data_IF_041841602897
#
_entry.id   IF_041841602897
#
_cell.length_a   1.000
_cell.length_b   1.000
_cell.length_c   1.000
_cell.angle_alpha   90.00
_cell.angle_beta   90.00
_cell.angle_gamma   90.00
#
_symmetry.space_group_name_H-M   'P 1'
#
loop_
_entity.id
_entity.type
_entity.pdbx_description
1 polymer ?
#
# COMPACT_ATOMS: atom_id res chain seq x y z
N UNK A 1 14.65 53.85 -24.66
CA UNK A 1 12.94 53.76 -24.98
C UNK A 1 12.36 52.52 -25.51
N UNK A 2 13.50 51.71 -25.37
CA UNK A 2 13.05 50.22 -25.51
C UNK A 2 12.52 48.86 -24.67
N UNK A 3 12.48 49.61 -23.68
CA UNK A 3 12.60 48.45 -21.88
C UNK A 3 10.89 47.99 -21.43
N UNK A 4 10.19 49.11 -21.84
CA UNK A 4 8.81 48.85 -21.23
C UNK A 4 7.54 48.32 -21.94
N UNK A 5 7.62 48.14 -23.30
CA UNK A 5 6.81 47.65 -24.06
C UNK A 5 6.65 45.96 -23.41
N UNK A 6 7.58 45.11 -23.43
CA UNK A 6 7.13 43.90 -22.90
C UNK A 6 5.78 44.05 -21.60
N UNK A 7 6.32 45.04 -20.95
CA UNK A 7 5.64 44.52 -19.91
C UNK A 7 4.13 45.42 -19.36
N UNK A 8 3.91 46.04 -20.32
CA UNK A 8 2.46 46.62 -21.11
C UNK A 8 1.62 45.29 -22.06
N UNK A 9 2.10 44.52 -22.24
CA UNK A 9 1.79 43.64 -23.24
C UNK A 9 1.00 42.50 -21.73
N UNK A 10 1.97 41.75 -20.98
CA UNK A 10 1.78 41.33 -19.89
C UNK A 10 0.43 41.38 -18.82
N UNK A 11 0.51 42.74 -18.71
CA UNK A 11 -0.54 43.21 -17.72
C UNK A 11 -1.88 43.35 -18.59
N UNK A 12 -1.64 43.77 -19.72
CA UNK A 12 -3.33 43.52 -20.62
C UNK A 12 -3.43 42.18 -20.71
N UNK A 13 -2.99 41.23 -20.43
CA UNK A 13 -3.15 39.79 -20.75
C UNK A 13 -3.56 39.01 -19.68
N UNK A 14 -3.20 39.32 -18.47
CA UNK A 14 -3.35 38.99 -17.05
C UNK A 14 -4.49 39.65 -16.56
N UNK A 15 -5.36 41.14 -17.07
CA UNK A 15 -6.61 41.51 -17.20
C UNK A 15 -8.25 40.76 -17.72
N UNK A 16 -7.48 40.21 -18.82
CA UNK A 16 -8.39 39.19 -19.82
C UNK A 16 -8.71 38.48 -19.23
N UNK A 17 -7.56 37.33 -18.33
CA UNK A 17 -7.87 36.32 -17.93
C UNK A 17 -8.50 36.37 -16.74
N UNK A 18 -8.62 37.17 -16.05
CA UNK A 18 -9.41 37.67 -14.67
C UNK A 18 -10.47 38.42 -14.66
N UNK A 19 -10.88 38.75 -16.05
CA UNK A 19 -12.35 39.56 -16.06
C UNK A 19 -12.98 37.91 -16.61
N UNK A 20 -12.62 37.49 -17.14
CA UNK A 20 -13.56 36.66 -17.26
C UNK A 20 -13.87 35.41 -16.63
N UNK A 21 -13.23 35.12 -15.97
CA UNK A 21 -13.36 34.09 -14.88
C UNK A 21 -14.42 34.31 -13.93
N UNK A 22 -14.87 35.78 -13.61
CA UNK A 22 -15.47 36.41 -12.42
C UNK A 22 -16.80 36.48 -12.99
N UNK A 23 -17.17 36.36 -14.27
CA UNK A 23 -18.45 36.06 -14.96
C UNK A 23 -19.08 34.91 -15.10
N UNK A 24 -18.35 33.85 -15.29
CA UNK A 24 -19.22 32.21 -14.45
C UNK A 24 -19.12 31.83 -13.44
N UNK A 25 -18.96 32.36 -12.45
CA UNK A 25 -19.54 32.36 -11.32
C UNK A 25 -20.64 32.93 -10.20
N UNK A 26 -21.78 33.29 -11.20
CA UNK A 26 -22.98 33.53 -10.65
C UNK A 26 -23.54 32.43 -9.88
N UNK A 27 -24.14 32.61 -8.82
CA UNK A 27 -25.01 31.30 -8.42
C UNK A 27 -26.37 31.74 -8.71
N UNK A 28 -26.93 30.59 -8.92
CA UNK A 28 -28.66 30.29 -9.52
C UNK A 28 -29.54 30.47 -7.97
N UNK A 29 -29.74 31.63 -7.95
CA UNK A 29 -31.13 31.10 -6.84
C UNK A 29 -32.17 30.71 -7.29
N UNK A 30 -32.14 29.58 -6.89
CA UNK A 30 -33.71 28.83 -6.64
C UNK A 30 -34.70 29.19 -5.74
N UNK A 31 -35.71 29.75 -6.58
CA UNK A 31 -37.03 30.15 -5.51
C UNK A 31 -37.78 28.71 -5.16
N UNK A 32 -37.72 29.09 -3.84
CA UNK A 32 -38.65 28.16 -3.13
C UNK A 32 -40.22 28.95 -3.31
N UNK A 33 -40.97 27.46 -4.15
CA UNK A 33 -42.80 28.20 -3.91
C UNK A 33 -43.21 27.03 -2.99
N UNK A 34 -43.57 27.78 -1.56
CA UNK A 34 -44.63 27.50 -0.34
C UNK A 34 -45.87 26.64 -1.11
N UNK A 35 -45.95 25.61 -0.79
CA UNK A 35 -47.76 25.19 -0.88
C UNK A 35 -48.29 24.71 0.98
N UNK A 36 -48.93 24.76 1.03
CA UNK A 36 -49.61 25.27 2.52
C UNK A 36 -50.34 23.72 3.24
N UNK A 37 -50.32 23.59 4.20
CA UNK A 37 -50.49 22.37 4.86
C UNK A 37 -52.61 22.51 4.84
N UNK A 38 -52.83 21.47 5.08
CA UNK A 38 -54.19 20.94 5.56
C UNK A 38 -53.79 19.73 6.48
N UNK A 39 -54.81 20.02 7.44
CA UNK A 39 -54.69 19.15 8.96
C UNK A 39 -55.73 18.13 8.00
N UNK A 40 -55.88 16.92 9.11
CA UNK A 40 -56.60 16.18 9.32
C UNK A 40 -56.45 14.97 10.21
N UNK A 41 -56.79 14.78 11.51
CA UNK A 41 -57.27 13.35 11.86
C UNK A 41 -56.58 12.40 12.39
N UNK A 42 -55.98 12.26 13.76
CA UNK A 42 -55.83 11.03 14.25
C UNK A 42 -56.96 10.28 14.93
N UNK A 43 -56.89 9.38 15.51
CA UNK A 43 -56.57 8.13 15.62
C UNK A 43 -56.91 6.51 15.52
N UNK A 44 -56.52 5.82 15.96
CA UNK A 44 -56.77 4.67 16.25
C UNK A 44 -55.67 3.34 17.34
N UNK A 45 -56.14 3.65 18.08
CA UNK A 45 -55.35 2.30 18.84
C UNK A 45 -55.65 0.98 18.57
N UNK A 46 -54.44 -0.05 19.19
CA UNK A 46 -54.63 -1.29 19.22
C UNK A 46 -53.45 -1.96 18.32
N UNK A 47 -52.52 -2.37 18.99
CA UNK A 47 -51.96 -3.98 20.02
C UNK A 47 -51.01 -3.95 19.98
N UNK A 48 -50.39 -4.40 21.31
CA UNK A 48 -49.46 -4.64 22.43
C UNK A 48 -49.47 -5.86 21.57
N UNK A 49 -48.30 -6.38 20.53
CA UNK A 49 -47.32 -7.62 20.87
C UNK A 49 -46.51 -8.00 21.52
N UNK A 50 -46.82 -7.95 23.29
CA UNK A 50 -45.66 -8.55 23.77
C UNK A 50 -45.50 -9.40 24.07
N UNK A 51 -44.20 -9.83 23.09
CA UNK A 51 -44.04 -11.37 23.25
C UNK A 51 -43.36 -11.66 24.65
N UNK A 52 -43.45 -12.22 25.40
CA UNK A 52 -42.46 -13.03 26.86
C UNK A 52 -41.43 -12.70 26.78
N UNK A 53 -40.86 -12.67 27.74
CA UNK A 53 -39.22 -12.35 27.91
C UNK A 53 -39.14 -14.10 28.63
N UNK A 54 -38.48 -15.18 27.66
CA UNK A 54 -37.94 -16.50 28.39
C UNK A 54 -36.87 -15.79 28.90
N UNK A 55 -37.06 -17.19 30.18
CA UNK A 55 -35.83 -16.96 31.49
C UNK A 55 -34.42 -16.94 30.83
N UNK A 56 -33.78 -16.11 31.20
CA UNK A 56 -32.26 -15.67 30.61
C UNK A 56 -31.80 -16.94 31.83
N UNK A 57 -30.89 -17.99 31.20
CA UNK A 57 -30.55 -18.86 31.92
C UNK A 57 -28.97 -18.31 32.20
N UNK A 58 -28.48 -18.83 33.46
CA UNK A 58 -27.06 -18.08 33.89
C UNK A 58 -25.60 -18.58 32.77
N UNK A 59 -25.30 -17.52 32.68
CA UNK A 59 -24.48 -17.30 31.62
C UNK A 59 -22.90 -17.90 32.36
N UNK A 60 -22.39 -19.23 31.94
CA UNK A 60 -21.37 -20.17 32.45
C UNK A 60 -20.36 -19.19 32.08
N UNK A 61 -19.53 -19.17 32.79
CA UNK A 61 -17.90 -18.77 32.71
C UNK A 61 -17.61 -18.96 30.98
N UNK A 62 -17.43 -18.07 30.13
CA UNK A 62 -17.39 -18.13 28.77
C UNK A 62 -15.70 -18.72 28.68
N UNK A 63 -15.85 -19.87 28.13
CA UNK A 63 -14.69 -20.63 28.16
C UNK A 63 -13.37 -19.88 27.10
N UNK A 64 -11.99 -19.69 27.60
CA UNK A 64 -11.00 -18.63 26.82
C UNK A 64 -11.23 -19.36 25.37
N UNK A 65 -11.62 -18.91 24.30
CA UNK A 65 -11.57 -19.51 23.15
C UNK A 65 -9.95 -19.08 22.47
N UNK A 66 -8.99 -20.48 22.10
CA UNK A 66 -7.96 -20.80 22.01
C UNK A 66 -7.93 -19.33 21.38
N UNK A 67 -7.23 -18.25 21.07
CA UNK A 67 -7.06 -17.39 19.92
C UNK A 67 -6.30 -18.14 18.63
N UNK A 68 -6.57 -17.42 17.33
CA UNK A 68 -6.37 -18.12 15.93
C UNK A 68 -5.16 -18.21 15.49
N UNK A 69 -5.09 -19.09 15.43
CA UNK A 69 -3.77 -19.51 15.05
C UNK A 69 -3.68 -18.94 13.42
N UNK A 70 -2.92 -18.21 13.75
CA UNK A 70 -2.24 -17.34 12.38
C UNK A 70 -1.23 -18.40 11.30
N UNK A 71 -2.29 -18.94 10.51
CA UNK A 71 -1.42 -19.74 9.23
C UNK A 71 -0.74 -18.54 8.34
N UNK A 72 0.55 -18.56 8.71
CA UNK A 72 1.57 -17.59 8.05
C UNK A 72 1.95 -18.34 6.56
N UNK A 73 1.10 -17.88 5.53
CA UNK A 73 1.68 -18.61 4.52
C UNK A 73 2.83 -18.30 3.67
N UNK A 74 3.46 -19.42 3.38
CA UNK A 74 5.25 -18.34 2.44
C UNK A 74 5.00 -17.38 1.63
N UNK A 75 5.82 -16.85 1.75
CA UNK A 75 5.35 -15.91 0.63
C UNK A 75 6.14 -16.52 -0.82
N UNK A 76 5.10 -16.13 -1.97
CA UNK A 76 5.26 -16.42 -3.20
C UNK A 76 6.44 -15.62 -3.89
N UNK A 77 7.10 -14.51 -3.40
CA UNK A 77 7.64 -13.48 -4.08
C UNK A 77 9.61 -13.99 -3.28
N UNK A 78 9.74 -14.67 -4.40
CA UNK A 78 11.37 -15.38 -4.07
C UNK A 78 12.15 -14.91 -5.07
N UNK A 79 13.65 -14.42 -5.02
CA UNK A 79 14.86 -14.58 -5.60
C UNK A 79 15.96 -15.34 -4.83
N UNK A 80 16.53 -16.02 -6.18
CA UNK A 80 17.74 -16.63 -5.75
C UNK A 80 17.25 -18.53 -5.67
N UNK A 81 18.43 -19.02 -5.26
CA UNK A 81 18.18 -20.86 -5.35
C UNK A 81 17.22 -20.82 -4.36
N UNK A 82 16.82 -22.21 -4.49
CA UNK A 82 15.66 -22.37 -3.45
C UNK A 82 16.21 -23.38 -2.42
N UNK A 83 17.81 -23.51 -2.49
CA UNK A 83 18.44 -24.38 -1.59
C UNK A 83 19.66 -23.35 -0.92
N UNK A 84 19.67 -22.00 -1.45
CA UNK A 84 20.64 -20.92 -0.93
C UNK A 84 20.28 -21.44 0.66
N UNK A 85 22.04 -21.50 1.14
CA UNK A 85 22.30 -22.05 2.32
C UNK A 85 21.60 -20.47 3.16
N UNK A 86 22.02 -19.07 2.61
CA UNK A 86 21.33 -17.93 3.48
C UNK A 86 19.95 -17.95 2.99
N UNK A 87 19.03 -17.31 4.01
CA UNK A 87 17.72 -16.95 3.34
C UNK A 87 17.74 -15.81 4.38
N UNK A 88 16.92 -14.48 3.25
CA UNK A 88 17.13 -12.79 4.00
C UNK A 88 15.56 -12.36 3.45
N UNK A 89 15.04 -12.91 4.40
CA UNK A 89 13.06 -12.51 4.46
C UNK A 89 13.47 -10.80 4.38
N UNK A 90 12.98 -9.70 3.92
CA UNK A 90 13.15 -8.45 3.05
C UNK A 90 11.69 -7.83 3.80
N UNK A 91 11.11 -7.68 4.70
CA UNK A 91 10.00 -6.46 5.41
C UNK A 91 10.08 -5.00 4.61
N UNK A 92 8.93 -4.61 3.36
CA UNK A 92 9.71 -3.86 2.98
C UNK A 92 8.40 -3.11 2.41
N UNK A 93 8.68 -1.72 2.62
CA UNK A 93 7.14 -0.65 1.95
C UNK A 93 7.61 0.21 0.57
N UNK A 94 6.84 0.07 -0.16
CA UNK A 94 7.01 0.47 -1.38
C UNK A 94 7.12 2.05 -1.29
N UNK A 95 6.73 2.68 -0.93
CA UNK A 95 6.44 4.30 -0.49
C UNK A 95 7.17 4.66 0.39
N UNK A 96 8.33 3.74 1.36
CA UNK A 96 9.44 4.03 2.13
C UNK A 96 10.32 4.27 1.53
N UNK A 97 10.95 5.83 1.70
CA UNK A 97 11.76 6.78 0.98
C UNK A 97 13.94 5.59 1.07
N UNK A 98 13.45 4.91 2.29
CA UNK A 98 14.77 4.20 3.02
C UNK A 98 14.53 2.66 2.33
N UNK A 99 13.69 2.09 2.10
CA UNK A 99 13.22 0.72 1.22
C UNK A 99 13.43 1.02 -0.01
N UNK A 100 13.19 2.39 -0.65
CA UNK A 100 13.85 2.86 -2.24
C UNK A 100 15.20 2.52 -2.45
N UNK A 101 15.78 3.28 -1.31
CA UNK A 101 17.70 3.48 -0.96
C UNK A 101 17.98 1.99 -0.98
N UNK A 102 17.69 1.23 0.11
CA UNK A 102 17.94 -0.17 -0.29
C UNK A 102 17.75 -1.27 -1.26
N UNK A 103 16.66 -0.77 -2.32
CA UNK A 103 16.78 -1.78 -2.91
C UNK A 103 17.61 -1.87 -4.48
N UNK A 104 18.18 -0.94 -4.37
CA UNK A 104 19.68 -1.07 -5.26
C UNK A 104 20.75 -1.98 -4.56
N UNK A 105 20.91 -1.75 -3.27
CA UNK A 105 21.62 -2.35 -2.16
C UNK A 105 21.30 -3.82 -2.59
N UNK A 106 20.09 -4.28 -2.07
CA UNK A 106 20.13 -5.21 -2.27
C UNK A 106 20.07 -6.27 -3.79
N UNK A 107 19.58 -5.43 -4.82
CA UNK A 107 20.21 -6.20 -5.68
C UNK A 107 21.32 -6.55 -5.94
N UNK A 108 22.54 -5.34 -5.84
CA UNK A 108 23.95 -5.49 -5.61
C UNK A 108 24.37 -7.08 -4.41
N UNK A 109 23.79 -7.25 -3.26
CA UNK A 109 23.82 -8.30 -2.81
C UNK A 109 23.77 -9.64 -3.24
N UNK A 110 22.51 -9.63 -4.29
CA UNK A 110 22.27 -11.03 -4.99
C UNK A 110 22.78 -11.05 -5.87
N UNK A 111 23.48 -10.47 -6.64
CA UNK A 111 24.26 -10.46 -7.77
C UNK A 111 26.01 -10.90 -7.47
N UNK A 112 26.43 -10.63 -5.86
CA UNK A 112 27.28 -10.60 -5.09
C UNK A 112 27.18 -12.30 -4.65
N UNK A 113 26.32 -12.62 -4.31
CA UNK A 113 25.97 -14.02 -3.76
C UNK A 113 24.64 -14.99 -4.57
N UNK A 114 25.12 -15.10 -5.44
CA UNK A 114 24.26 -15.86 -6.46
C UNK A 114 23.86 -16.81 -6.14
N UNK A 115 24.43 -17.96 -5.58
CA UNK A 115 24.63 -19.15 -5.30
C UNK A 115 23.96 -19.16 -4.01
N UNK A 116 24.16 -18.37 -2.94
CA UNK A 116 24.22 -18.42 -1.62
C UNK A 116 23.32 -18.27 -0.74
N UNK A 117 22.60 -16.84 -1.28
CA UNK A 117 21.70 -16.11 -0.64
C UNK A 117 20.57 -16.39 -2.02
N UNK A 118 19.27 -16.34 -1.10
CA UNK A 118 17.86 -16.23 -1.50
C UNK A 118 16.97 -14.91 -0.50
N UNK A 119 16.61 -13.98 -1.30
CA UNK A 119 15.61 -12.84 -1.17
C UNK A 119 13.84 -13.76 -0.82
N UNK A 120 13.49 -13.47 0.05
CA UNK A 120 12.05 -13.49 0.33
C UNK A 120 11.80 -12.14 0.84
N UNK A 121 10.59 -11.73 -0.28
CA UNK A 121 9.92 -10.72 -0.21
C UNK A 121 8.89 -10.55 0.77
N UNK A 122 8.56 -9.33 2.12
CA UNK A 122 7.62 -9.78 2.62
C UNK A 122 6.91 -8.24 2.58
N UNK A 123 5.51 -7.81 2.53
CA UNK A 123 5.20 -6.47 2.69
C UNK A 123 4.75 -6.39 4.01
N UNK A 124 5.32 -4.74 4.05
CA UNK A 124 5.15 -4.23 5.03
C UNK A 124 4.53 -2.78 5.09
N UNK A 125 3.33 -2.76 4.32
CA UNK A 125 2.76 -1.01 4.45
C UNK A 125 2.43 -0.29 5.11
N UNK A 126 3.45 1.03 6.15
CA UNK A 126 3.28 1.87 6.77
C UNK A 126 1.83 2.38 6.49
N UNK A 127 1.14 2.08 6.09
CA UNK A 127 -0.27 2.70 5.78
C UNK A 127 -0.64 3.86 6.76
N UNK A 128 -0.08 4.29 7.70
CA UNK A 128 -0.68 5.42 9.28
C UNK A 128 0.27 6.38 8.20
N UNK A 129 1.97 6.46 7.80
CA UNK A 129 2.82 7.49 7.42
C UNK A 129 3.20 7.47 5.59
N UNK A 130 2.20 6.49 5.26
CA UNK A 130 2.45 6.36 3.66
C UNK A 130 1.19 6.03 2.87
N UNK A 131 0.58 7.13 2.42
CA UNK A 131 -0.75 6.89 1.29
C UNK A 131 -0.67 5.82 1.08
N UNK A 132 -0.08 5.30 -0.10
CA UNK A 132 -0.24 4.92 -0.92
C UNK A 132 0.25 3.03 -1.19
N UNK A 133 0.84 3.17 0.57
CA UNK A 133 1.80 1.78 0.84
C UNK A 133 1.04 0.52 0.39
N UNK A 134 -0.22 0.61 0.57
CA UNK A 134 -1.11 -0.84 0.49
C UNK A 134 -1.49 -0.68 -1.04
N UNK A 135 -1.68 0.26 -1.50
CA UNK A 135 -2.03 -0.14 -2.74
C UNK A 135 -0.53 0.29 -3.88
N UNK A 136 0.27 0.39 -3.91
CA UNK A 136 1.69 -0.35 -4.30
C UNK A 136 1.82 -1.42 -3.81
N UNK A 137 1.46 -2.03 -2.83
CA UNK A 137 2.07 -3.00 -2.51
C UNK A 137 0.67 -4.10 -3.29
N UNK A 138 -0.36 -4.07 -3.58
CA UNK A 138 -1.60 -4.38 -4.17
C UNK A 138 -1.26 -4.06 -5.48
N UNK A 139 -0.84 -3.38 -6.10
CA UNK A 139 0.08 -3.27 -7.68
C UNK A 139 0.93 -4.15 -8.25
N UNK A 140 1.72 -4.58 -6.90
CA UNK A 140 2.95 -5.37 -7.78
C UNK A 140 2.47 -7.00 -6.97
N UNK A 141 1.40 -7.14 -5.93
CA UNK A 141 0.82 -8.71 -5.87
C UNK A 141 0.13 -9.05 -7.54
N UNK A 142 -0.96 -7.95 -7.84
CA UNK A 142 -1.62 -7.83 -8.75
C UNK A 142 -0.74 -8.39 -10.58
N UNK A 143 0.35 -7.51 -10.25
CA UNK A 143 1.46 -8.24 -11.52
C UNK A 143 2.30 -9.59 -10.74
N UNK A 144 1.82 -10.06 -10.06
CA UNK A 144 2.49 -11.53 -9.73
C UNK A 144 1.30 -12.51 -9.80
N UNK A 145 0.29 -11.87 -10.30
CA UNK A 145 -0.60 -13.02 -10.71
C UNK A 145 -0.55 -13.36 -11.89
N UNK A 146 0.39 -12.27 -12.62
CA UNK A 146 0.82 -12.39 -14.17
C UNK A 146 2.35 -12.72 -14.37
N UNK A 147 3.11 -13.07 -13.48
CA UNK A 147 4.51 -13.38 -13.15
C UNK A 147 5.24 -12.40 -13.12
N UNK A 148 4.59 -11.43 -13.15
CA UNK A 148 5.48 -9.66 -12.85
C UNK A 148 5.89 -9.27 -11.80
N UNK A 149 6.17 -9.52 -10.56
CA UNK A 149 5.80 -9.19 -9.03
C UNK A 149 7.40 -8.18 -9.39
N UNK A 150 8.25 -9.33 -9.82
CA UNK A 150 9.57 -8.19 -9.56
C UNK A 150 9.59 -7.18 -10.14
N UNK A 151 9.33 -7.33 -11.25
CA UNK A 151 9.45 -6.32 -12.60
C UNK A 151 9.03 -5.14 -12.16
N UNK A 152 7.30 -4.93 -11.64
CA UNK A 152 6.77 -4.31 -10.72
C UNK A 152 7.42 -3.65 -9.73
N UNK A 153 7.77 -4.53 -8.75
CA UNK A 153 9.05 -3.93 -7.82
C UNK A 153 9.48 -3.80 -7.86
N UNK A 154 10.96 -3.72 -9.01
CA UNK A 154 11.91 -2.75 -9.27
C UNK A 154 10.85 -1.41 -10.00
N UNK A 155 9.98 -1.68 -10.72
CA UNK A 155 9.49 0.06 -11.22
C UNK A 155 9.23 0.64 -10.17
N UNK A 156 8.41 0.26 -9.13
CA UNK A 156 7.74 0.83 -7.95
C UNK A 156 8.86 1.28 -7.22
N UNK A 157 10.00 0.78 -6.68
CA UNK A 157 11.22 1.68 -6.17
C UNK A 157 11.81 2.35 -7.06
N UNK A 158 12.22 2.44 -8.30
CA UNK A 158 13.16 3.44 -9.24
C UNK A 158 12.01 4.51 -9.65
N UNK A 159 10.80 4.44 -9.89
CA UNK A 159 9.95 5.58 -10.32
C UNK A 159 9.08 6.05 -8.56
N UNK A 160 9.88 5.54 -7.34
CA UNK A 160 9.17 6.09 -6.12
C UNK A 160 8.78 7.65 -6.33
N UNK A 161 9.55 8.24 -6.50
CA UNK A 161 9.82 10.00 -6.75
C UNK A 161 8.47 10.54 -7.08
N UNK A 162 8.22 9.45 -8.28
CA UNK A 162 6.89 10.12 -9.23
C UNK A 162 5.47 9.84 -8.80
N UNK A 163 5.44 8.60 -8.69
CA UNK A 163 3.86 7.99 -8.16
C UNK A 163 3.64 8.31 -6.42
N UNK A 164 4.90 8.68 -6.02
CA UNK A 164 4.73 8.73 -4.16
C UNK A 164 3.86 10.62 -3.80
N UNK A 165 3.88 10.55 -5.12
CA UNK A 165 3.46 12.36 -5.14
C UNK A 165 2.58 12.72 -6.00
N UNK A 166 2.01 11.69 -6.68
CA UNK A 166 0.90 11.34 -7.32
C UNK A 166 -0.23 12.17 -6.98
N UNK A 167 -1.43 12.16 -7.76
CA UNK A 167 -2.62 12.39 -7.07
C UNK A 167 -3.64 12.07 -7.83
N UNK A 168 -4.34 10.67 -8.09
CA UNK A 168 -3.97 10.01 -7.62
C UNK A 168 -2.81 9.07 -7.89
N UNK A 169 -2.33 7.31 -7.11
CA UNK A 169 -1.09 6.99 -8.29
C UNK A 169 -1.99 6.08 -8.44
N UNK A 170 -2.92 5.64 -8.65
CA UNK A 170 -3.12 4.31 -9.23
C UNK A 170 -3.25 4.64 -11.06
N UNK A 171 -3.26 5.52 -11.73
CA UNK A 171 -3.10 5.78 -13.07
C UNK A 171 -1.59 5.05 -13.53
N UNK A 172 -0.47 5.75 -12.31
CA UNK A 172 0.76 5.38 -12.97
C UNK A 172 0.82 3.65 -12.51
N UNK A 173 0.44 3.31 -11.51
CA UNK A 173 0.50 1.78 -11.71
C UNK A 173 0.01 1.24 -12.54
N UNK A 174 -1.41 1.24 -13.37
CA UNK A 174 -1.42 0.98 -14.29
C UNK A 174 -1.10 1.25 -15.97
N UNK A 175 -0.23 1.96 -16.07
CA UNK A 175 1.17 2.54 -16.81
C UNK A 175 1.93 1.59 -16.51
N UNK A 176 2.61 1.28 -15.60
CA UNK A 176 3.81 0.11 -15.53
C UNK A 176 3.43 -1.07 -15.74
N UNK A 177 1.98 -1.35 -15.18
CA UNK A 177 1.41 -2.90 -15.74
C UNK A 177 1.43 -2.68 -17.50
N UNK A 178 0.79 -1.73 -17.99
CA UNK A 178 0.80 -1.54 -20.08
C UNK A 178 2.33 -1.48 -19.85
N UNK A 179 3.39 -0.73 -19.64
CA UNK A 179 4.74 -0.81 -20.13
C UNK A 179 5.81 -2.67 -19.90
N UNK A 180 5.12 -3.43 -18.90
CA UNK A 180 5.42 -4.66 -18.82
C UNK A 180 4.73 -5.92 -19.23
N UNK A 181 3.59 -5.11 -20.02
CA UNK A 181 2.99 -6.23 -21.49
C UNK A 181 1.80 -6.87 -20.45
N UNK A 182 1.23 -6.27 -19.43
CA UNK A 182 0.23 -7.52 -18.82
C UNK A 182 -0.91 -6.90 -19.46
N UNK A 183 -1.84 -7.85 -18.54
CA UNK A 183 -3.62 -7.62 -19.21
C UNK A 183 -3.87 -6.47 -18.24
N UNK A 184 -4.62 -5.56 -18.88
CA UNK A 184 -4.69 -4.74 -17.96
C UNK A 184 -6.21 -4.40 -17.22
N UNK A 185 -7.19 -5.19 -17.82
CA UNK A 185 -8.94 -5.78 -17.75
C UNK A 185 -8.02 -6.53 -16.01
N UNK A 186 -7.24 -7.55 -16.65
CA UNK A 186 -7.14 -8.82 -15.26
C UNK A 186 -6.12 -8.21 -14.10
N UNK A 187 -5.77 -6.95 -14.45
CA UNK A 187 -4.56 -6.01 -13.47
C UNK A 187 -5.29 -5.39 -12.37
N UNK A 188 -6.64 -4.40 -13.22
CA UNK A 188 -7.48 -3.40 -12.81
C UNK A 188 -8.58 -4.74 -11.65
N UNK A 189 -8.94 -5.60 -12.32
CA UNK A 189 -9.81 -6.47 -11.61
C UNK A 189 -8.67 -7.13 -9.95
N UNK A 190 -7.52 -7.78 -10.54
CA UNK A 190 -6.45 -8.36 -9.49
C UNK A 190 -5.67 -7.10 -7.94
N UNK A 191 -6.26 -6.03 -8.50
CA UNK A 191 -5.70 -4.96 -7.52
C UNK A 191 -6.80 -4.79 -6.72
N UNK A 192 -7.81 -5.21 -6.87
CA UNK A 192 -8.91 -4.60 -6.07
C UNK A 192 -9.40 -6.07 -5.33
N UNK A 193 -8.43 -6.90 -5.94
CA UNK A 193 -9.69 -8.09 -5.15
C UNK A 193 -9.45 -8.78 -3.50
N UNK A 194 -9.63 -9.72 -2.79
CA UNK A 194 -9.71 -10.20 -1.78
C UNK A 194 -8.82 -10.71 -1.57
N UNK A 195 -8.04 -11.83 -3.03
CA UNK A 195 -7.05 -12.48 -3.04
C UNK A 195 -5.49 -11.80 -2.61
N UNK A 196 -5.97 -10.91 -3.43
CA UNK A 196 -4.50 -10.02 -3.45
C UNK A 196 -4.31 -9.21 -2.16
N UNK A 197 -5.49 -8.39 -1.98
CA UNK A 197 -5.61 -7.81 -0.37
C UNK A 197 -5.10 -8.59 0.69
N UNK A 198 -5.47 -10.10 0.99
CA UNK A 198 -5.37 -10.72 1.94
C UNK A 198 -3.67 -11.31 1.81
N UNK A 199 -3.03 -11.78 0.50
CA UNK A 199 -1.19 -11.58 0.79
C UNK A 199 -0.68 -10.56 1.37
N UNK A 200 -1.06 -9.21 0.73
CA UNK A 200 -0.43 -8.23 1.98
C UNK A 200 -0.93 -8.13 2.92
N UNK A 201 -2.23 -8.33 3.67
CA UNK A 201 -2.19 -8.36 5.03
C UNK A 201 -1.63 -9.73 5.84
N UNK A 202 -1.02 -11.04 5.27
CA UNK A 202 -0.68 -11.93 5.86
C UNK A 202 0.64 -11.57 5.91
N UNK A 203 1.38 -11.18 5.24
CA UNK A 203 2.82 -10.21 5.13
C UNK A 203 2.94 -9.15 6.65
N UNK A 204 1.99 -8.28 6.43
CA UNK A 204 2.02 -7.40 7.47
C UNK A 204 1.60 -7.71 8.55
N UNK A 205 0.52 -8.98 9.21
CA UNK A 205 0.47 -9.71 10.53
C UNK A 205 1.77 -10.21 10.76
N UNK A 206 2.37 -10.91 9.54
CA UNK A 206 3.64 -11.71 9.92
C UNK A 206 4.70 -10.35 10.98
N UNK A 207 4.75 -9.50 10.04
CA UNK A 207 5.56 -8.13 10.54
C UNK A 207 5.23 -7.80 12.15
N UNK A 208 4.07 -7.41 12.30
CA UNK A 208 3.60 -7.16 13.26
C UNK A 208 3.83 -7.92 14.59
N UNK A 209 3.42 -9.67 14.40
CA UNK A 209 3.96 -10.27 15.32
C UNK A 209 4.98 -10.62 15.79
N UNK A 210 5.72 -10.80 15.06
CA UNK A 210 7.31 -10.16 15.29
C UNK A 210 8.11 -8.80 15.91
N UNK A 211 6.74 -7.57 16.48
CA UNK A 211 7.01 -6.58 16.59
C UNK A 211 8.02 -5.96 16.00
N UNK A 212 8.05 -5.90 14.36
CA UNK A 212 9.03 -5.04 13.76
C UNK A 212 8.63 -3.70 13.94
N UNK A 213 9.23 -2.62 14.00
CA UNK A 213 8.89 -1.25 14.32
C UNK A 213 9.19 -0.61 13.12
N UNK A 214 9.39 -0.79 11.69
CA UNK A 214 9.34 -0.22 10.62
C UNK A 214 9.92 -0.79 9.35
N UNK A 215 10.47 0.02 8.14
CA UNK A 215 11.15 -0.51 7.19
C UNK A 215 11.91 0.28 6.61
N UNK A 216 12.90 -0.16 5.78
CA UNK A 216 13.09 -1.84 5.30
C UNK A 216 13.50 -2.97 7.25
N UNK A 217 13.27 -3.85 7.42
CA UNK A 217 13.97 -4.62 8.31
C UNK A 217 13.84 -5.81 7.90
N UNK A 218 15.36 -6.49 7.84
CA UNK A 218 16.16 -7.98 7.10
C UNK A 218 15.89 -8.76 8.59
N UNK A 219 15.95 -10.38 8.16
CA UNK A 219 15.82 -11.15 8.88
C UNK A 219 16.64 -12.47 7.91
N UNK A 220 17.68 -12.57 8.77
CA UNK A 220 18.72 -13.33 7.85
C UNK A 220 18.99 -14.92 8.67
N UNK A 221 18.19 -15.83 7.93
CA UNK A 221 18.48 -17.16 8.50
C UNK A 221 17.57 -17.40 9.77
N UNK A 222 16.34 -16.21 10.05
CA UNK A 222 15.80 -15.89 11.45
C UNK A 222 15.97 -15.23 12.30
N UNK A 223 17.78 -14.24 12.15
CA UNK A 223 17.64 -13.54 12.94
C UNK A 223 17.43 -11.98 12.25
N UNK A 224 16.84 -11.38 13.08
CA UNK A 224 16.65 -9.87 12.66
C UNK A 224 17.96 -9.11 12.95
N UNK A 225 18.03 -8.33 11.62
CA UNK A 225 19.27 -7.39 11.80
C UNK A 225 18.68 -5.89 12.41
N UNK A 226 19.73 -5.08 13.04
CA UNK A 226 19.51 -4.08 13.34
C UNK A 226 19.65 -3.23 11.88
N UNK A 227 18.92 -2.05 12.15
CA UNK A 227 18.77 -1.06 10.97
C UNK A 227 20.75 -1.10 10.90
N UNK A 228 21.84 -0.85 11.85
CA UNK A 228 22.93 -0.35 12.03
C UNK A 228 23.89 -1.93 11.24
N UNK A 229 23.27 -3.03 11.26
CA UNK A 229 23.91 -3.90 10.45
C UNK A 229 23.36 -4.28 9.21
N UNK A 230 22.44 -3.36 8.49
CA UNK A 230 22.19 -3.43 7.18
C UNK A 230 21.53 -2.89 6.48
N UNK A 231 21.97 -1.06 6.79
CA UNK A 231 21.87 -0.18 6.22
C UNK A 231 22.45 0.10 5.11
N UNK A 232 23.81 -0.78 4.50
CA UNK A 232 24.90 -0.12 3.08
C UNK A 232 24.94 -1.53 3.06
N UNK A 233 25.92 -1.94 1.81
CA UNK A 233 26.12 -3.47 1.50
C UNK A 233 26.91 -3.89 1.77
N UNK A 234 28.17 -3.52 2.86
CA UNK A 234 28.86 -4.18 3.10
C UNK A 234 28.69 -4.79 4.70
N UNK A 235 27.42 -4.45 5.26
CA UNK A 235 27.24 -4.55 6.61
C UNK A 235 25.80 -5.57 5.95
N UNK A 236 25.01 -5.50 4.99
CA UNK A 236 24.43 -6.59 4.34
C UNK A 236 25.14 -7.92 4.04
N UNK A 237 26.17 -7.58 3.59
CA UNK A 237 27.67 -8.72 3.18
C UNK A 237 27.70 -9.01 4.73
N UNK A 238 28.37 -8.50 5.60
CA UNK A 238 28.66 -9.12 6.86
C UNK A 238 27.91 -9.76 7.55
N UNK A 239 26.56 -10.05 7.06
CA UNK A 239 25.53 -10.03 7.81
C UNK A 239 25.73 -11.90 7.30
N UNK A 240 25.88 -11.76 5.75
CA UNK A 240 25.51 -12.97 5.12
C UNK A 240 26.57 -14.18 5.10
N UNK A 241 28.02 -13.52 5.45
CA UNK A 241 29.41 -14.08 5.63
C UNK A 241 29.38 -14.57 7.15
N UNK A 242 28.87 -14.16 7.93
CA UNK A 242 28.26 -14.71 9.56
C UNK A 242 27.28 -15.85 9.61
N UNK A 243 26.31 -15.49 8.02
CA UNK A 243 25.25 -16.64 7.99
C UNK A 243 25.68 -17.76 7.75
N UNK A 244 26.94 -18.13 6.57
CA UNK A 244 27.37 -18.74 5.90
C UNK A 244 28.44 -19.68 7.11
N UNK A 245 29.59 -19.17 7.68
CA UNK A 245 30.01 -19.73 9.11
C UNK A 245 29.95 -20.34 10.29
N UNK A 246 28.47 -19.72 10.34
CA UNK A 246 28.11 -20.50 11.41
C UNK A 246 26.77 -22.23 11.07
N UNK A 247 27.38 -22.43 10.14
CA UNK A 247 26.65 -23.95 9.42
C UNK A 247 28.17 -25.36 9.75
#
# INVERSE_FOLDING_TARGET
MRKVLPFIIIAAVLVAIFGAGFWLMRPSTSSQTDTPAAAGASPRAGETNARPAGPVGPTGPATPQPAPTVVIEPSTHVRGPANAPVTIEEFSDFQCPTCGRMHPIVKQLLAKYPQQVRLVFRHYPLATIHKYARESARAAEAAGMQGKFWEMADLLYERQGEWSKAEPARPLFVKYAQQLGLDLGRFQQDIDSTAVAMRVVNDERRAVSRNFQGTPTFVVNGRELKFEESNDLNKLSAAVERALASR
#
